data_IF_111629330311
#
_entry.id   IF_111629330311
#
_cell.length_a   1.000
_cell.length_b   1.000
_cell.length_c   1.000
_cell.angle_alpha   90.00
_cell.angle_beta   90.00
_cell.angle_gamma   90.00
#
_symmetry.space_group_name_H-M   'P 1'
#
loop_
_entity.id
_entity.type
_entity.pdbx_description
1 polymer ?
#
# COMPACT_ATOMS: atom_id res chain seq x y z
N UNK A 1 -21.13 1.75 61.60
CA UNK A 1 -20.52 0.65 61.35
C UNK A 1 -20.98 -0.27 61.26
N UNK A 2 -21.10 -1.02 59.53
CA UNK A 2 -21.66 -1.65 59.23
C UNK A 2 -20.51 -1.90 58.24
N UNK A 3 -20.12 -3.38 58.04
CA UNK A 3 -19.27 -4.19 57.14
C UNK A 3 -19.92 -4.55 55.55
N UNK A 4 -19.01 -4.22 54.84
CA UNK A 4 -20.05 -4.60 53.33
C UNK A 4 -19.56 -6.11 53.16
N UNK A 5 -20.57 -6.55 52.37
CA UNK A 5 -20.52 -7.72 51.71
C UNK A 5 -19.67 -7.93 50.64
N UNK A 6 -19.10 -8.60 50.49
CA UNK A 6 -18.06 -8.97 49.10
C UNK A 6 -18.96 -9.68 48.05
N UNK A 7 -18.71 -9.36 46.94
CA UNK A 7 -19.40 -9.82 45.96
C UNK A 7 -18.32 -10.85 45.33
N UNK A 8 -18.63 -12.34 44.81
CA UNK A 8 -17.91 -13.57 44.68
C UNK A 8 -16.59 -13.24 42.95
N UNK A 9 -15.58 -13.45 43.21
CA UNK A 9 -14.64 -13.01 42.15
C UNK A 9 -15.35 -14.09 40.88
N UNK A 10 -15.17 -13.52 39.85
CA UNK A 10 -15.38 -14.48 38.31
C UNK A 10 -13.85 -15.09 38.06
N UNK A 11 -13.17 -15.86 38.04
CA UNK A 11 -12.55 -16.31 37.42
C UNK A 11 -12.93 -16.74 36.08
N UNK A 12 -11.79 -15.90 35.11
CA UNK A 12 -12.30 -16.38 33.74
C UNK A 12 -10.84 -17.44 33.47
N UNK A 13 -10.42 -18.59 33.19
CA UNK A 13 -9.61 -19.91 32.46
C UNK A 13 -8.76 -18.74 31.28
N UNK A 14 -7.61 -18.31 31.28
CA UNK A 14 -7.02 -18.16 30.00
C UNK A 14 -6.74 -19.05 29.30
N UNK A 15 -7.59 -18.62 28.45
CA UNK A 15 -7.15 -20.20 27.13
C UNK A 15 -6.07 -19.36 26.37
N UNK A 16 -4.97 -19.54 26.49
CA UNK A 16 -4.46 -19.02 25.32
C UNK A 16 -4.59 -19.63 24.04
N UNK A 17 -4.64 -18.42 23.14
CA UNK A 17 -5.04 -18.74 21.47
C UNK A 17 -4.39 -17.77 20.79
N UNK A 18 -3.30 -18.79 20.53
CA UNK A 18 -2.31 -18.66 19.14
C UNK A 18 -2.89 -18.46 18.20
N UNK A 19 -3.13 -17.31 17.75
CA UNK A 19 -3.13 -17.11 16.48
C UNK A 19 -2.33 -17.09 15.51
N UNK A 20 -1.55 -18.13 14.58
CA UNK A 20 -0.67 -17.74 13.46
C UNK A 20 -1.46 -17.13 12.40
N UNK A 21 -0.47 -15.64 12.33
CA UNK A 21 -0.74 -14.82 10.98
C UNK A 21 -0.12 -15.51 10.03
N UNK A 22 -0.81 -16.37 9.27
CA UNK A 22 -0.63 -17.01 7.64
C UNK A 22 -1.42 -16.31 6.98
N UNK A 23 -0.14 -16.10 6.13
CA UNK A 23 -0.29 -15.17 4.55
C UNK A 23 -1.70 -15.15 4.20
N UNK A 24 -1.86 -13.85 3.88
CA UNK A 24 -2.44 -13.08 3.04
C UNK A 24 -1.97 -12.70 1.64
N UNK A 25 -2.88 -13.86 0.39
CA UNK A 25 -2.37 -13.86 -0.80
C UNK A 25 -3.29 -12.80 -1.38
N UNK A 26 -2.69 -11.81 -2.05
CA UNK A 26 -3.10 -10.83 -2.69
C UNK A 26 -3.77 -11.66 -4.16
N UNK A 27 -4.87 -11.34 -4.68
CA UNK A 27 -5.47 -11.81 -6.21
C UNK A 27 -4.52 -11.19 -7.42
N UNK A 28 -3.10 -11.73 -7.69
CA UNK A 28 -2.34 -11.51 -8.91
C UNK A 28 -3.43 -10.98 -10.11
N UNK A 29 -3.57 -9.33 -10.43
CA UNK A 29 -3.98 -9.11 -11.91
C UNK A 29 -3.79 -10.07 -13.06
N UNK A 30 -4.48 -10.86 -13.66
CA UNK A 30 -4.39 -11.75 -14.79
C UNK A 30 -3.56 -10.99 -16.00
N UNK A 31 -2.50 -10.82 -16.08
CA UNK A 31 -1.65 -10.13 -17.24
C UNK A 31 -1.24 -11.79 -18.20
N UNK A 32 -2.37 -11.33 -19.18
CA UNK A 32 -1.79 -12.71 -20.18
C UNK A 32 0.17 -12.79 -20.76
N UNK A 33 0.12 -13.78 -19.82
CA UNK A 33 1.42 -14.18 -19.87
C UNK A 33 1.43 -14.57 -21.52
N UNK A 34 2.26 -14.20 -22.37
CA UNK A 34 2.75 -14.75 -23.69
C UNK A 34 4.13 -15.60 -23.19
N UNK A 35 3.99 -16.60 -23.75
CA UNK A 35 5.24 -17.43 -23.22
C UNK A 35 6.47 -16.97 -23.86
N UNK A 36 7.32 -16.34 -22.61
CA UNK A 36 8.69 -15.87 -22.71
C UNK A 36 9.71 -17.12 -23.35
N UNK A 37 9.88 -17.43 -24.17
CA UNK A 37 10.59 -18.51 -24.91
C UNK A 37 12.11 -17.99 -24.41
N UNK A 38 12.76 -18.88 -23.84
CA UNK A 38 14.14 -18.11 -23.34
C UNK A 38 15.19 -18.49 -24.73
N UNK A 39 15.75 -17.08 -25.49
CA UNK A 39 16.09 -16.71 -26.72
C UNK A 39 17.64 -17.84 -26.62
N UNK A 40 17.88 -17.95 -25.23
CA UNK A 40 19.23 -18.92 -24.99
C UNK A 40 18.83 -20.71 -25.26
N UNK A 41 18.09 -21.22 -25.19
CA UNK A 41 17.52 -22.46 -25.97
C UNK A 41 17.43 -22.40 -27.75
N UNK A 42 17.46 -21.07 -28.35
CA UNK A 42 17.33 -21.04 -29.79
C UNK A 42 18.75 -19.99 -30.23
N UNK A 43 19.52 -21.36 -29.82
CA UNK A 43 21.37 -21.15 -30.29
C UNK A 43 21.47 -21.29 -32.09
N UNK A 44 21.75 -20.46 -32.57
CA UNK A 44 21.85 -20.56 -33.82
C UNK A 44 22.67 -22.20 -34.21
N UNK A 45 22.09 -23.02 -34.54
CA UNK A 45 23.01 -24.26 -35.53
C UNK A 45 22.95 -23.57 -36.56
N UNK A 46 24.54 -23.03 -37.12
CA UNK A 46 25.47 -22.09 -37.51
C UNK A 46 24.76 -23.93 -39.28
N UNK A 47 23.88 -23.54 -39.84
CA UNK A 47 24.01 -24.94 -41.03
C UNK A 47 24.79 -24.21 -41.81
N UNK A 48 26.02 -24.94 -42.27
CA UNK A 48 26.68 -24.16 -43.27
C UNK A 48 26.01 -24.40 -44.69
N UNK A 49 25.18 -23.96 -44.98
CA UNK A 49 24.69 -24.40 -46.51
C UNK A 49 25.74 -23.84 -47.70
N UNK A 50 26.81 -23.94 -48.01
CA UNK A 50 28.17 -23.64 -48.40
C UNK A 50 28.81 -25.33 -48.81
N UNK A 51 28.57 -25.67 -50.40
CA UNK A 51 28.64 -26.84 -51.07
C UNK A 51 30.57 -27.48 -50.68
N UNK A 52 30.58 -27.76 -49.65
CA UNK A 52 31.36 -28.45 -49.48
C UNK A 52 31.47 -29.96 -48.87
N UNK A 53 31.28 -31.17 -49.34
CA UNK A 53 31.46 -32.24 -49.04
C UNK A 53 30.65 -32.59 -47.40
N UNK A 54 30.26 -31.93 -46.88
CA UNK A 54 30.33 -32.45 -45.32
C UNK A 54 30.29 -34.03 -45.39
N UNK A 55 31.12 -34.20 -43.92
CA UNK A 55 31.20 -35.55 -43.95
C UNK A 55 30.24 -36.38 -44.10
N UNK A 56 30.11 -38.14 -43.93
CA UNK A 56 28.84 -38.57 -42.66
C UNK A 56 29.16 -38.63 -41.37
N UNK A 57 29.99 -38.55 -40.61
CA UNK A 57 30.25 -38.05 -39.35
C UNK A 57 30.07 -37.03 -39.03
N UNK A 58 29.69 -35.67 -39.58
CA UNK A 58 29.30 -34.59 -39.07
C UNK A 58 27.96 -34.69 -39.31
N UNK A 59 27.28 -34.99 -40.09
CA UNK A 59 25.75 -35.35 -40.57
C UNK A 59 25.31 -36.07 -39.43
N UNK A 60 25.93 -37.22 -38.77
CA UNK A 60 25.12 -38.57 -37.72
C UNK A 60 25.00 -37.56 -36.53
N UNK A 61 26.63 -36.94 -35.97
CA UNK A 61 26.72 -36.22 -35.11
C UNK A 61 25.45 -35.17 -34.69
N UNK A 62 25.40 -34.65 -36.09
CA UNK A 62 24.40 -33.39 -35.91
C UNK A 62 22.88 -34.00 -35.83
N UNK A 63 22.93 -35.34 -36.40
CA UNK A 63 21.20 -35.97 -35.93
C UNK A 63 21.46 -36.32 -34.69
N UNK A 64 22.34 -37.07 -33.91
CA UNK A 64 22.07 -37.83 -32.56
C UNK A 64 22.05 -36.40 -31.48
N UNK A 65 22.33 -34.95 -31.77
CA UNK A 65 22.08 -33.67 -30.89
C UNK A 65 21.14 -33.35 -31.15
N UNK A 66 20.41 -33.18 -32.39
CA UNK A 66 18.85 -33.00 -32.44
C UNK A 66 18.14 -33.74 -31.82
N UNK A 67 18.48 -35.24 -31.86
CA UNK A 67 17.34 -36.28 -31.56
C UNK A 67 17.47 -36.03 -29.61
N UNK A 68 18.58 -36.16 -29.18
CA UNK A 68 18.64 -35.73 -27.83
C UNK A 68 18.16 -34.28 -27.43
N UNK A 69 18.51 -33.48 -28.35
CA UNK A 69 17.50 -31.99 -28.00
C UNK A 69 16.06 -32.64 -27.92
N UNK A 70 15.42 -32.92 -29.22
CA UNK A 70 13.62 -33.30 -29.00
C UNK A 70 13.15 -33.99 -28.04
N UNK A 71 14.21 -35.32 -27.68
CA UNK A 71 13.61 -35.74 -25.91
C UNK A 71 13.97 -35.18 -24.85
N UNK A 72 15.08 -34.40 -24.80
CA UNK A 72 14.72 -32.76 -23.67
C UNK A 72 13.43 -32.38 -23.95
N UNK A 73 13.45 -31.37 -24.99
CA UNK A 73 11.86 -30.94 -25.24
C UNK A 73 10.71 -31.51 -24.94
N UNK A 74 10.72 -32.89 -25.32
CA UNK A 74 9.46 -34.10 -25.23
C UNK A 74 9.58 -33.81 -23.50
N UNK A 75 10.75 -34.10 -22.51
CA UNK A 75 10.68 -34.43 -21.45
C UNK A 75 9.84 -33.08 -20.88
N UNK A 76 10.39 -31.34 -21.27
CA UNK A 76 10.13 -30.65 -20.75
C UNK A 76 8.37 -30.10 -20.98
N UNK A 77 8.39 -30.09 -22.03
CA UNK A 77 6.97 -30.16 -22.22
C UNK A 77 5.39 -30.98 -21.83
N UNK A 78 6.40 -32.53 -21.36
CA UNK A 78 5.53 -33.51 -20.31
C UNK A 78 5.07 -33.02 -19.03
N UNK A 79 6.45 -32.42 -18.47
CA UNK A 79 6.60 -31.31 -17.43
C UNK A 79 5.85 -30.27 -17.33
N UNK A 80 5.64 -29.61 -17.52
CA UNK A 80 5.16 -28.46 -18.29
C UNK A 80 3.50 -28.76 -17.73
N UNK A 81 3.25 -29.50 -19.00
CA UNK A 81 1.76 -29.75 -18.82
C UNK A 81 1.62 -30.48 -18.25
N UNK A 82 2.47 -30.94 -17.09
CA UNK A 82 1.72 -31.95 -15.52
C UNK A 82 1.95 -30.48 -14.12
N UNK A 83 2.57 -29.28 -14.41
CA UNK A 83 2.74 -28.43 -13.63
C UNK A 83 1.41 -27.33 -13.50
N UNK A 84 0.71 -27.69 -15.53
CA UNK A 84 -0.22 -26.71 -15.15
C UNK A 84 -1.51 -26.59 -15.09
N UNK A 85 -1.85 -28.23 -15.09
CA UNK A 85 -2.65 -29.52 -14.08
C UNK A 85 -2.61 -28.90 -13.07
N UNK A 86 -1.49 -29.07 -12.55
CA UNK A 86 -1.45 -29.06 -10.76
C UNK A 86 -2.41 -27.31 -10.77
N UNK A 87 -1.76 -26.52 -11.39
CA UNK A 87 -1.74 -24.85 -10.98
C UNK A 87 -3.42 -24.70 -11.06
N UNK A 88 -3.68 -25.16 -12.36
CA UNK A 88 -5.29 -25.03 -12.52
C UNK A 88 -6.11 -25.95 -11.13
N UNK A 89 -5.62 -26.91 -11.13
CA UNK A 89 -6.70 -27.40 -9.76
C UNK A 89 -6.56 -26.75 -8.60
N UNK A 90 -5.39 -26.27 -8.01
CA UNK A 90 -4.84 -25.54 -7.06
C UNK A 90 -5.71 -24.21 -7.34
N UNK A 91 -6.06 -23.21 -8.86
CA UNK A 91 -7.10 -22.33 -8.68
C UNK A 91 -8.39 -22.83 -8.29
N UNK A 92 -8.88 -23.62 -9.26
CA UNK A 92 -10.18 -24.28 -8.63
C UNK A 92 -10.48 -24.36 -6.83
N UNK A 93 -9.17 -24.81 -6.55
CA UNK A 93 -9.49 -25.26 -4.89
C UNK A 93 -9.89 -23.49 -4.08
N UNK A 94 -8.66 -22.80 -4.42
CA UNK A 94 -8.65 -21.45 -3.95
C UNK A 94 -10.07 -20.71 -4.33
N UNK A 95 -10.73 -20.83 -5.35
CA UNK A 95 -11.85 -20.14 -5.73
C UNK A 95 -13.13 -20.89 -5.06
N UNK A 96 -13.05 -22.02 -4.68
CA UNK A 96 -13.92 -22.82 -3.80
C UNK A 96 -14.00 -22.21 -2.27
N UNK A 97 -12.91 -22.64 -1.44
CA UNK A 97 -12.45 -21.71 -0.59
C UNK A 97 -12.85 -20.17 -0.27
N UNK A 98 -12.68 -19.21 -1.35
CA UNK A 98 -12.99 -18.20 -1.18
C UNK A 98 -14.36 -18.06 -1.24
N UNK A 99 -15.25 -18.78 -2.11
CA UNK A 99 -16.75 -18.91 -2.08
C UNK A 99 -17.19 -18.89 -1.07
N UNK A 100 -17.06 -20.17 -0.59
CA UNK A 100 -17.10 -20.63 1.35
C UNK A 100 -16.48 -19.62 2.30
N UNK A 101 -15.82 -18.91 2.54
CA UNK A 101 -15.74 -17.90 3.43
C UNK A 101 -16.59 -16.97 2.94
N UNK A 102 -16.88 -16.09 1.81
CA UNK A 102 -17.46 -15.17 1.71
C UNK A 102 -18.82 -15.34 1.77
N UNK A 103 -19.67 -16.53 1.42
CA UNK A 103 -20.62 -17.23 2.31
C UNK A 103 -20.92 -16.97 3.51
N UNK A 104 -19.83 -17.88 4.41
CA UNK A 104 -20.19 -17.73 5.57
C UNK A 104 -20.19 -16.24 6.32
N UNK A 105 -19.34 -15.37 5.80
CA UNK A 105 -19.03 -13.82 6.05
C UNK A 105 -20.48 -13.11 5.90
N UNK A 106 -21.27 -13.25 4.90
CA UNK A 106 -22.40 -13.05 4.07
C UNK A 106 -23.14 -13.33 5.36
N UNK A 107 -23.47 -14.56 5.95
CA UNK A 107 -24.30 -15.44 6.86
C UNK A 107 -24.47 -14.28 7.88
N UNK A 108 -22.88 -14.31 8.44
CA UNK A 108 -22.25 -13.42 10.07
C UNK A 108 -22.92 -11.70 9.93
N UNK A 109 -22.63 -11.04 8.65
CA UNK A 109 -23.50 -9.76 8.61
C UNK A 109 -25.07 -9.70 8.39
N UNK A 110 -25.74 -10.92 8.27
CA UNK A 110 -27.38 -11.33 7.93
C UNK A 110 -27.66 -11.07 9.62
N UNK A 111 -27.08 -12.09 10.52
CA UNK A 111 -26.97 -12.09 11.92
C UNK A 111 -26.91 -10.92 12.59
N UNK A 112 -25.56 -10.09 12.14
CA UNK A 112 -25.47 -9.02 13.18
C UNK A 112 -26.49 -8.20 12.58
N UNK A 113 -27.36 -7.92 11.05
CA UNK A 113 -28.04 -7.15 11.18
C UNK A 113 -29.26 -7.26 11.54
N UNK A 114 -29.91 -8.22 11.86
CA UNK A 114 -30.58 -8.57 12.54
C UNK A 114 -30.96 -8.28 13.80
N UNK A 115 -29.89 -8.77 14.63
CA UNK A 115 -29.63 -8.29 16.25
C UNK A 115 -29.86 -6.42 16.31
N UNK A 116 -28.93 -6.00 15.10
CA UNK A 116 -29.03 -4.30 15.49
C UNK A 116 -30.78 -3.84 15.19
N UNK A 117 -31.39 -4.37 14.12
CA UNK A 117 -32.40 -4.21 14.20
C UNK A 117 -33.38 -4.85 15.54
N UNK A 118 -32.60 -5.69 16.19
CA UNK A 118 -33.65 -5.93 16.98
C UNK A 118 -33.12 -5.28 18.31
N UNK A 119 -32.00 -4.63 18.49
CA UNK A 119 -31.90 -3.84 19.46
C UNK A 119 -32.55 -2.11 19.11
N UNK A 120 -32.19 -1.91 18.10
CA UNK A 120 -32.96 -0.74 17.61
C UNK A 120 -34.82 -0.71 17.96
N UNK A 121 -35.33 -1.74 18.08
CA UNK A 121 -36.54 -1.60 18.07
C UNK A 121 -36.86 -1.76 19.90
N UNK A 122 -35.88 -2.45 20.64
CA UNK A 122 -36.02 -2.22 22.11
C UNK A 122 -35.88 -1.20 22.31
N UNK A 123 -34.61 -0.25 22.22
CA UNK A 123 -34.69 1.09 21.81
C UNK A 123 -36.12 1.77 21.62
N UNK A 124 -36.39 1.74 20.79
CA UNK A 124 -38.01 2.59 21.05
C UNK A 124 -39.03 2.29 21.74
N UNK A 125 -39.09 0.86 22.39
CA UNK A 125 -39.94 0.70 23.04
C UNK A 125 -39.84 1.18 24.14
N UNK A 126 -38.51 1.08 24.60
CA UNK A 126 -38.20 1.89 25.83
C UNK A 126 -38.13 2.92 26.16
N UNK A 127 -37.93 3.77 24.71
CA UNK A 127 -38.12 5.17 24.87
C UNK A 127 -39.70 5.60 24.87
N UNK A 128 -41.15 5.01 24.18
CA UNK A 128 -41.95 4.58 24.19
C UNK A 128 -42.78 4.88 25.77
N UNK A 129 -41.92 3.34 26.06
CA UNK A 129 -42.75 3.33 27.26
C UNK A 129 -42.27 4.59 28.57
N UNK A 130 -41.03 5.07 28.35
CA UNK A 130 -40.37 6.46 29.56
C UNK A 130 -41.53 7.65 29.15
N UNK A 131 -41.92 7.69 27.96
CA UNK A 131 -42.89 8.85 27.65
C UNK A 131 -44.38 8.29 27.65
N UNK A 132 -44.66 7.69 28.29
CA UNK A 132 -46.10 6.92 28.49
C UNK A 132 -46.29 7.31 30.22
N UNK A 133 -45.17 6.53 30.86
CA UNK A 133 -44.93 7.19 32.32
C UNK A 133 -44.83 8.54 33.05
N UNK A 134 -44.86 9.17 31.61
CA UNK A 134 -44.23 10.92 32.22
C UNK A 134 -45.39 12.16 31.98
N UNK A 135 -46.66 11.54 31.81
CA UNK A 135 -47.57 12.50 31.48
C UNK A 135 -48.12 13.03 33.06
N UNK A 136 -47.08 12.77 34.13
CA UNK A 136 -47.67 13.43 35.24
C UNK A 136 -46.08 14.16 35.84
N UNK A 137 -45.61 14.93 35.34
CA UNK A 137 -44.63 16.30 35.73
C UNK A 137 -43.97 16.86 34.98
N UNK A 138 -44.78 18.44 35.08
CA UNK A 138 -43.62 19.38 34.92
C UNK A 138 -42.22 19.61 34.03
N UNK A 139 -43.00 20.72 32.55
CA UNK A 139 -41.69 20.99 32.33
C UNK A 139 -40.10 20.74 32.68
N UNK A 140 -39.68 19.67 31.97
CA UNK A 140 -38.24 19.75 31.92
C UNK A 140 -37.08 19.55 30.76
N UNK A 141 -36.43 20.94 30.29
CA UNK A 141 -35.93 21.40 29.38
C UNK A 141 -35.31 19.90 28.86
N UNK A 142 -36.00 19.19 27.95
CA UNK A 142 -35.04 18.03 26.80
C UNK A 142 -33.15 18.22 26.76
N UNK A 143 -32.44 17.71 27.58
CA UNK A 143 -31.66 17.28 27.23
C UNK A 143 -30.76 17.52 25.75
N UNK A 144 -29.96 18.67 25.70
CA UNK A 144 -29.55 18.81 24.55
C UNK A 144 -27.69 18.64 25.54
N UNK A 145 -27.78 17.79 26.43
CA UNK A 145 -26.39 17.53 26.95
C UNK A 145 -25.84 16.43 25.78
N UNK A 146 -26.48 15.40 25.51
CA UNK A 146 -25.92 14.22 24.71
C UNK A 146 -25.37 14.98 23.25
N UNK A 147 -25.83 15.98 21.94
CA UNK A 147 -25.64 16.47 21.37
C UNK A 147 -24.37 17.15 21.93
N UNK A 148 -23.84 17.53 23.00
CA UNK A 148 -22.96 18.90 23.11
C UNK A 148 -21.37 17.70 23.63
N UNK A 149 -22.27 16.60 23.89
CA UNK A 149 -20.66 15.98 24.58
C UNK A 149 -20.46 15.14 23.09
N UNK A 150 -20.99 14.41 22.32
CA UNK A 150 -20.40 14.39 21.05
C UNK A 150 -19.95 15.62 20.27
N UNK A 151 -20.31 16.54 20.44
CA UNK A 151 -19.38 17.72 19.85
C UNK A 151 -18.70 18.35 20.05
N UNK A 152 -18.01 17.97 21.05
CA UNK A 152 -16.80 18.25 22.14
C UNK A 152 -16.01 17.29 22.12
N UNK A 153 -16.42 16.21 21.27
CA UNK A 153 -15.66 14.63 21.67
C UNK A 153 -15.15 14.62 19.72
N UNK A 154 -15.93 15.00 18.72
CA UNK A 154 -15.73 15.72 17.35
C UNK A 154 -14.45 16.98 17.59
N UNK A 155 -14.92 17.75 18.52
CA UNK A 155 -14.42 19.18 18.28
C UNK A 155 -12.40 18.77 18.85
N UNK A 156 -12.36 17.95 19.99
CA UNK A 156 -11.52 17.67 20.73
C UNK A 156 -10.70 16.17 19.60
N UNK A 157 -11.18 15.40 18.37
CA UNK A 157 -10.65 14.69 17.82
C UNK A 157 -10.30 15.46 16.33
N UNK A 158 -10.56 16.54 15.98
CA UNK A 158 -10.33 17.38 15.54
C UNK A 158 -9.16 18.36 15.73
N UNK A 159 -9.06 19.01 17.07
CA UNK A 159 -7.82 19.49 17.21
C UNK A 159 -6.49 18.61 17.39
N UNK A 160 -7.12 17.28 18.02
CA UNK A 160 -5.84 16.43 18.03
C UNK A 160 -5.25 15.46 16.45
N UNK A 161 -5.88 15.59 15.79
CA UNK A 161 -5.71 15.36 14.34
C UNK A 161 -4.69 16.47 13.64
N UNK A 162 -5.08 17.47 13.76
CA UNK A 162 -4.44 19.01 13.46
C UNK A 162 -3.30 19.15 14.34
N UNK A 163 -2.78 18.62 15.62
CA UNK A 163 -1.93 18.54 15.78
C UNK A 163 -0.54 18.06 15.36
N UNK A 164 0.53 19.28 15.43
CA UNK A 164 1.79 18.75 14.99
C UNK A 164 2.81 17.00 15.59
N UNK A 165 2.09 16.88 16.54
CA UNK A 165 2.05 15.50 17.65
C UNK A 165 2.15 14.68 16.63
N UNK A 166 0.96 14.65 16.44
CA UNK A 166 0.42 13.58 15.73
C UNK A 166 0.70 13.36 14.22
N UNK A 167 0.70 14.77 13.70
CA UNK A 167 1.12 14.53 12.48
C UNK A 167 2.80 14.45 12.04
N UNK A 168 3.47 14.29 13.50
CA UNK A 168 4.50 13.68 13.63
C UNK A 168 5.02 12.46 13.69
N UNK A 169 4.08 11.76 14.52
CA UNK A 169 4.35 10.60 14.44
C UNK A 169 3.33 10.08 13.63
N UNK A 170 2.35 10.62 12.54
CA UNK A 170 2.07 9.73 11.35
C UNK A 170 3.26 9.58 10.45
N UNK A 171 4.18 10.88 10.46
CA UNK A 171 5.42 10.91 9.29
C UNK A 171 6.32 9.86 9.69
N UNK A 172 6.45 10.13 11.15
CA UNK A 172 7.48 9.11 11.48
C UNK A 172 7.45 7.32 11.35
N UNK A 173 5.79 7.00 11.35
CA UNK A 173 5.43 5.53 11.27
C UNK A 173 5.45 5.33 9.25
N UNK A 174 5.31 6.02 8.64
CA UNK A 174 5.43 6.13 7.26
C UNK A 174 7.31 6.39 6.68
N UNK A 175 8.04 6.61 7.69
CA UNK A 175 9.35 6.70 7.21
C UNK A 175 10.00 5.16 7.83
N UNK A 176 9.33 4.91 8.71
CA UNK A 176 9.90 3.31 9.69
C UNK A 176 9.23 2.15 8.73
N UNK A 177 7.55 2.29 7.94
CA UNK A 177 7.02 0.73 6.98
C UNK A 177 8.01 1.21 5.92
N UNK A 178 7.86 2.17 5.23
CA UNK A 178 8.31 2.30 3.93
C UNK A 178 10.16 1.99 3.67
N UNK A 179 10.57 2.17 5.07
CA UNK A 179 11.92 2.04 5.50
C UNK A 179 13.00 3.05 4.45
N UNK A 180 12.75 4.28 4.49
CA UNK A 180 13.32 5.45 4.21
C UNK A 180 14.27 6.04 5.67
N UNK A 181 15.37 5.71 5.44
CA UNK A 181 16.59 6.17 6.34
C UNK A 181 16.37 8.00 6.72
N UNK A 182 15.72 7.87 7.86
CA UNK A 182 15.53 9.56 8.44
C UNK A 182 14.53 10.25 7.70
N UNK A 183 14.19 10.54 6.59
CA UNK A 183 13.48 11.65 5.91
C UNK A 183 12.64 11.07 4.88
N UNK A 184 11.30 11.00 4.89
CA UNK A 184 10.35 11.21 3.86
C UNK A 184 10.07 12.06 2.86
N UNK A 185 10.66 11.98 1.77
CA UNK A 185 10.29 12.87 0.82
C UNK A 185 10.43 12.09 -0.58
N UNK A 186 10.10 12.89 -1.79
CA UNK A 186 9.66 12.20 -3.09
C UNK A 186 11.54 11.55 -3.52
N UNK A 187 12.44 12.67 -3.01
CA UNK A 187 13.77 12.14 -3.82
C UNK A 187 14.32 11.07 -2.84
N UNK A 188 14.16 10.48 -1.38
CA UNK A 188 14.78 9.78 -0.41
C UNK A 188 13.77 8.54 -0.25
N UNK A 189 12.89 8.35 -1.57
CA UNK A 189 12.22 6.88 -1.63
C UNK A 189 13.03 5.76 -1.24
N UNK A 190 12.91 4.71 -1.40
CA UNK A 190 14.03 3.69 -1.72
C UNK A 190 13.74 3.06 -3.19
N UNK A 191 14.65 2.30 -3.76
CA UNK A 191 14.43 2.45 -4.92
C UNK A 191 13.76 1.15 -4.56
N UNK A 192 12.51 1.33 -5.48
CA UNK A 192 11.34 -0.01 -5.59
C UNK A 192 11.52 -0.85 -6.14
N UNK A 193 11.91 -2.07 -5.90
CA UNK A 193 12.61 -3.28 -6.91
C UNK A 193 11.58 -3.33 -7.79
N UNK A 194 11.69 -3.62 -8.98
CA UNK A 194 10.98 -4.56 -9.45
C UNK A 194 10.33 -5.80 -9.24
N UNK A 195 9.18 -6.38 -10.13
CA UNK A 195 8.85 -7.46 -9.64
C UNK A 195 9.87 -8.70 -9.43
N UNK A 196 10.91 -8.90 -10.10
CA UNK A 196 11.90 -9.73 -10.15
C UNK A 196 13.05 -9.15 -8.52
N UNK A 197 12.93 -8.35 -8.38
CA UNK A 197 14.40 -7.55 -7.33
C UNK A 197 13.34 -7.97 -5.81
N UNK A 198 14.90 -8.11 -5.01
CA UNK A 198 15.08 -8.24 -3.44
C UNK A 198 14.26 -7.25 -2.90
N UNK A 199 13.17 -7.50 -2.17
CA UNK A 199 12.40 -6.73 -1.32
C UNK A 199 13.12 -5.72 0.04
N UNK A 200 13.24 -4.13 -0.41
CA UNK A 200 14.02 -3.31 0.58
C UNK A 200 13.22 -3.74 2.06
N UNK A 201 14.42 -3.94 3.12
CA UNK A 201 14.04 -4.39 4.63
C UNK A 201 13.84 -2.67 5.51
N UNK A 202 13.04 -3.29 6.20
CA UNK A 202 12.72 -1.58 7.21
C UNK A 202 14.16 -1.74 8.04
N UNK A 203 14.51 -0.29 8.32
CA UNK A 203 16.02 -0.34 9.05
C UNK A 203 16.12 -1.04 10.27
N UNK A 204 16.77 -2.18 10.98
CA UNK A 204 16.74 -2.42 12.45
C UNK A 204 15.83 -3.60 12.12
N UNK A 205 15.37 -4.23 11.27
CA UNK A 205 14.53 -4.99 11.56
C UNK A 205 14.79 -6.41 10.34
N UNK A 206 14.27 -7.42 10.31
CA UNK A 206 13.80 -8.19 9.31
C UNK A 206 12.87 -8.43 8.63
N UNK A 207 11.75 -7.30 8.83
CA UNK A 207 10.58 -7.26 8.13
C UNK A 207 10.84 -6.15 6.81
N UNK A 208 9.88 -7.00 5.94
CA UNK A 208 9.81 -5.84 4.54
C UNK A 208 9.18 -5.06 4.47
N UNK A 209 9.75 -4.10 4.19
CA UNK A 209 9.24 -2.52 3.37
C UNK A 209 8.34 -2.24 2.80
N UNK A 210 7.01 -1.70 3.18
CA UNK A 210 6.00 -1.88 1.88
C UNK A 210 6.41 -0.53 0.82
N UNK A 211 5.51 -1.25 -0.25
CA UNK A 211 5.61 -0.34 -1.50
C UNK A 211 4.24 0.15 -2.18
N UNK A 212 4.34 1.93 -2.12
CA UNK A 212 3.28 2.07 -2.42
C UNK A 212 3.03 2.35 -4.17
N UNK A 213 2.30 1.95 -4.67
CA UNK A 213 1.68 2.43 -6.25
C UNK A 213 1.82 3.66 -5.88
N UNK A 214 2.54 4.71 -6.31
CA UNK A 214 1.98 6.46 -6.41
C UNK A 214 1.15 6.49 -7.15
N UNK A 215 1.30 5.90 -8.62
CA UNK A 215 0.64 6.63 -9.53
C UNK A 215 -1.14 5.82 -9.52
N UNK A 216 -1.08 5.20 -8.52
CA UNK A 216 -2.37 4.30 -8.22
C UNK A 216 -3.53 5.40 -7.24
N UNK A 217 -4.71 5.31 -7.02
CA UNK A 217 -5.20 6.09 -5.99
C UNK A 217 -5.19 5.25 -4.65
N UNK A 218 -5.38 6.04 -3.95
CA UNK A 218 -5.50 5.63 -2.19
C UNK A 218 -6.14 4.35 -2.45
N UNK A 219 -7.95 3.92 -2.70
CA UNK A 219 -8.28 3.34 -2.80
C UNK A 219 -7.97 1.92 -3.78
N UNK A 220 -6.72 1.64 -4.27
CA UNK A 220 -6.19 0.69 -4.42
C UNK A 220 -6.20 -0.57 -3.94
N UNK A 221 -6.72 -1.49 -3.62
CA UNK A 221 -6.11 -2.30 -2.91
C UNK A 221 -4.75 -2.77 -2.20
N UNK A 222 -4.07 -2.32 -3.10
CA UNK A 222 -2.67 -2.68 -2.22
C UNK A 222 -2.03 -1.35 -1.50
N UNK A 223 -2.65 -0.40 -1.97
CA UNK A 223 -2.38 0.99 -1.30
C UNK A 223 -3.20 0.98 0.07
N UNK A 224 -4.45 0.66 -0.78
CA UNK A 224 -5.35 0.74 0.64
C UNK A 224 -4.70 -0.35 1.86
N UNK A 225 -4.39 -1.43 1.83
CA UNK A 225 -3.90 -2.41 2.74
C UNK A 225 -2.98 -1.90 3.52
N UNK A 226 -2.12 -1.31 2.50
CA UNK A 226 -0.79 -0.49 2.97
C UNK A 226 -1.14 0.44 4.14
N UNK A 227 -2.14 1.80 3.98
CA UNK A 227 -2.75 2.17 4.67
C UNK A 227 -3.57 1.95 5.85
N UNK A 228 -3.63 0.77 5.78
CA UNK A 228 -4.41 0.45 6.85
C UNK A 228 -3.29 -0.20 7.67
N UNK A 229 -2.51 -1.04 7.14
CA UNK A 229 -1.76 -1.49 8.16
C UNK A 229 -0.45 -0.06 9.18
N UNK A 230 -0.55 1.11 8.51
CA UNK A 230 0.05 2.51 9.04
C UNK A 230 -0.90 2.40 10.51
N UNK A 231 -2.01 2.47 10.09
CA UNK A 231 -3.36 3.05 10.89
C UNK A 231 -2.93 1.86 11.97
N UNK A 232 -2.94 0.44 11.78
CA UNK A 232 -2.74 -0.55 13.18
C UNK A 232 -1.49 -0.33 13.77
N UNK A 233 -0.20 -0.08 12.81
CA UNK A 233 0.53 0.07 13.83
C UNK A 233 1.16 1.37 14.42
N UNK A 234 0.31 2.36 14.02
CA UNK A 234 0.40 3.95 15.49
C UNK A 234 -0.87 3.38 16.33
N UNK A 235 -1.88 2.76 16.12
CA UNK A 235 -2.45 2.30 17.30
C UNK A 235 -2.06 1.29 18.31
N UNK A 236 -1.27 0.56 17.84
CA UNK A 236 -0.18 -0.81 18.62
C UNK A 236 0.95 -0.18 19.49
N UNK A 237 1.32 0.37 18.39
CA UNK A 237 2.76 0.86 18.66
C UNK A 237 3.35 2.29 18.90
N UNK A 238 2.54 3.38 18.47
CA UNK A 238 2.25 4.56 18.85
C UNK A 238 2.94 5.18 19.74
N UNK A 239 2.33 4.67 20.55
CA UNK A 239 2.85 5.06 22.42
C UNK A 239 4.17 4.71 23.01
N UNK A 240 5.05 3.92 22.15
CA UNK A 240 6.12 3.48 22.07
C UNK A 240 7.16 4.24 21.51
N UNK A 241 6.92 4.49 20.01
CA UNK A 241 7.54 5.11 19.02
C UNK A 241 7.50 6.50 19.37
N UNK A 242 5.96 7.71 19.99
CA UNK A 242 6.38 8.62 19.90
C UNK A 242 5.06 8.84 21.63
N UNK A 243 5.87 8.46 22.71
CA UNK A 243 5.31 8.71 24.33
C UNK A 243 4.29 10.13 24.26
N UNK A 244 5.14 11.26 23.82
CA UNK A 244 4.06 12.53 23.88
C UNK A 244 2.82 12.36 22.60
N UNK A 245 2.62 11.58 22.10
CA UNK A 245 1.66 11.17 21.23
C UNK A 245 0.47 10.46 21.64
N UNK A 246 0.73 9.89 23.27
CA UNK A 246 -0.40 8.61 23.59
C UNK A 246 -1.91 9.31 23.92
N UNK A 247 -1.97 10.21 24.29
CA UNK A 247 -3.34 11.65 24.43
C UNK A 247 -3.92 11.50 23.08
N UNK A 248 -3.35 11.56 21.97
CA UNK A 248 -3.69 12.48 20.80
C UNK A 248 -3.88 10.93 20.13
N UNK A 249 -3.55 9.84 20.17
CA UNK A 249 -4.22 8.56 19.80
C UNK A 249 -5.35 8.03 20.36
N UNK A 250 -5.34 8.06 21.83
CA UNK A 250 -6.81 7.89 22.35
C UNK A 250 -7.91 8.79 21.45
N UNK A 251 -7.76 9.82 21.84
CA UNK A 251 -8.85 10.82 21.63
C UNK A 251 -9.07 11.16 20.04
N UNK A 252 -8.24 10.66 19.03
CA UNK A 252 -8.84 10.76 17.56
C UNK A 252 -9.59 9.55 17.34
N UNK A 253 -10.50 9.92 16.50
CA UNK A 253 -11.73 8.98 16.15
C UNK A 253 -11.09 8.21 14.90
N UNK A 254 -11.59 6.93 15.02
CA UNK A 254 -10.34 5.62 13.85
C UNK A 254 -11.29 6.62 12.59
N UNK A 255 -12.00 7.13 12.01
CA UNK A 255 -12.16 8.04 10.84
C UNK A 255 -11.02 9.33 10.45
N UNK A 256 -11.04 10.18 11.23
CA UNK A 256 -10.04 11.57 11.24
C UNK A 256 -8.13 10.62 10.88
N UNK A 257 -8.38 9.71 12.29
CA UNK A 257 -6.79 8.90 11.69
C UNK A 257 -6.75 8.05 10.31
N UNK A 258 -7.69 7.71 10.05
CA UNK A 258 -7.70 7.01 8.74
C UNK A 258 -7.63 8.52 7.49
N UNK A 259 -8.41 9.43 7.98
CA UNK A 259 -8.17 10.60 6.22
C UNK A 259 -7.05 11.31 6.85
N UNK A 260 -6.17 11.27 7.88
CA UNK A 260 -4.93 12.22 8.34
C UNK A 260 -4.00 11.40 7.59
N UNK A 261 -3.51 9.67 7.63
CA UNK A 261 -3.28 8.75 6.68
C UNK A 261 -3.12 9.20 5.45
N UNK A 262 -4.22 9.40 4.91
CA UNK A 262 -4.75 8.98 3.30
C UNK A 262 -4.52 10.19 2.97
N UNK A 263 -4.54 11.17 3.20
CA UNK A 263 -3.97 12.66 3.22
C UNK A 263 -2.49 12.75 3.06
N UNK A 264 -1.53 12.19 4.35
CA UNK A 264 -0.26 11.74 4.41
C UNK A 264 0.08 11.15 2.98
N UNK A 265 -0.63 10.54 2.30
CA UNK A 265 -0.30 9.66 0.73
C UNK A 265 -0.65 10.27 0.12
N UNK A 266 -1.52 11.15 -0.33
CA UNK A 266 -2.03 11.81 -1.45
C UNK A 266 -1.00 13.30 -1.50
N UNK A 267 -0.99 13.41 -0.32
CA UNK A 267 0.32 14.75 -0.68
C UNK A 267 1.96 14.02 -0.83
N UNK A 268 2.14 12.81 -0.46
CA UNK A 268 3.48 12.29 -0.92
C UNK A 268 3.41 11.74 -2.75
N UNK A 269 2.46 11.25 -2.55
CA UNK A 269 2.10 11.10 -4.02
C UNK A 269 2.18 11.87 -5.23
N UNK A 270 1.44 13.25 -4.79
CA UNK A 270 1.86 14.42 -5.62
C UNK A 270 3.11 14.96 -5.86
N UNK A 271 3.69 14.68 -4.65
CA UNK A 271 5.04 15.27 -4.55
C UNK A 271 5.99 14.54 -5.34
N UNK A 272 5.88 13.12 -5.26
CA UNK A 272 6.73 12.00 -5.70
C UNK A 272 6.24 12.33 -7.31
N UNK A 273 4.86 12.40 -8.12
CA UNK A 273 4.57 12.46 -9.65
C UNK A 273 5.38 13.90 -10.07
N UNK A 274 5.27 14.90 -9.30
CA UNK A 274 6.02 16.25 -9.87
C UNK A 274 7.56 15.91 -9.89
N UNK A 275 7.90 15.42 -8.97
CA UNK A 275 9.92 15.08 -9.13
C UNK A 275 9.32 14.50 -10.23
N UNK A 276 9.47 13.45 -10.45
CA UNK A 276 8.96 11.98 -11.65
C UNK A 276 8.89 12.85 -12.86
N UNK A 277 7.95 13.67 -13.13
CA UNK A 277 7.86 14.44 -14.03
C UNK A 277 8.52 15.76 -14.59
N UNK A 278 9.12 16.34 -13.64
CA UNK A 278 10.53 16.89 -14.30
C UNK A 278 11.58 16.25 -14.46
N UNK A 279 11.62 15.10 -13.82
CA UNK A 279 12.89 14.21 -14.94
C UNK A 279 13.06 13.34 -15.75
N UNK A 280 11.75 13.28 -16.33
CA UNK A 280 10.93 13.33 -17.46
C UNK A 280 11.62 14.57 -18.24
N UNK A 281 11.35 15.60 -18.32
CA UNK A 281 11.29 16.33 -19.18
C UNK A 281 12.95 17.31 -19.14
N UNK A 282 13.77 16.48 -18.13
CA UNK A 282 14.78 16.73 -18.21
C UNK A 282 15.71 15.51 -19.18
N UNK A 283 14.82 14.83 -19.24
CA UNK A 283 15.39 13.65 -20.00
C UNK A 283 15.60 13.83 -21.26
N UNK A 284 14.42 14.09 -21.75
CA UNK A 284 14.13 14.85 -22.84
C UNK A 284 14.55 15.78 -23.71
N UNK A 285 15.19 16.98 -23.06
CA UNK A 285 15.85 18.18 -23.47
C UNK A 285 17.58 17.76 -23.74
N UNK A 286 17.33 17.11 -22.36
CA UNK A 286 18.94 16.73 -22.89
C UNK A 286 19.54 15.71 -23.71
N UNK A 287 18.35 14.92 -24.17
CA UNK A 287 18.38 14.12 -25.87
C UNK A 287 17.97 15.13 -26.92
N UNK A 288 17.37 16.19 -27.14
CA UNK A 288 17.64 17.14 -27.54
C UNK A 288 18.62 17.58 -28.16
N UNK A 289 19.68 17.95 -27.13
CA UNK A 289 20.71 18.61 -26.78
C UNK A 289 21.97 18.12 -27.28
N UNK A 290 21.69 16.67 -27.04
CA UNK A 290 22.74 15.48 -27.83
C UNK A 290 22.67 15.12 -29.51
N UNK A 291 21.15 15.37 -29.49
CA UNK A 291 21.12 14.94 -30.94
C UNK A 291 21.24 16.83 -32.06
N UNK A 292 22.22 17.86 -31.26
CA UNK A 292 22.49 19.03 -32.05
C UNK A 292 23.58 18.95 -31.72
N UNK A 293 24.53 17.97 -31.11
CA UNK A 293 26.06 17.92 -30.89
C UNK A 293 26.57 16.77 -31.92
N UNK A 294 25.71 16.34 -32.32
CA UNK A 294 26.01 14.97 -33.27
C UNK A 294 26.34 16.15 -35.08
N UNK A 295 25.79 16.98 -35.25
CA UNK A 295 26.11 17.42 -36.48
C UNK A 295 26.42 18.66 -36.50
N UNK A 296 27.63 19.21 -36.44
CA UNK A 296 28.23 20.16 -37.15
C UNK A 296 29.76 20.15 -36.61
N UNK A 297 30.83 19.84 -37.92
CA UNK A 297 32.12 20.42 -38.04
C UNK A 297 32.25 21.21 -39.12
N UNK A 298 32.37 22.19 -39.24
CA UNK A 298 32.46 23.57 -39.86
C UNK A 298 31.89 24.57 -39.71
N UNK A 299 33.68 25.56 -39.31
CA UNK A 299 33.91 26.99 -39.54
C UNK A 299 32.54 27.86 -39.43
N UNK A 300 32.83 29.11 -38.76
CA UNK A 300 32.72 30.21 -38.52
C UNK A 300 33.23 30.86 -37.58
N UNK A 301 34.33 31.84 -38.10
CA UNK A 301 34.51 33.12 -37.08
C UNK A 301 33.17 34.34 -37.28
N UNK A 302 33.05 34.35 -35.96
CA UNK A 302 31.88 35.63 -35.82
C UNK A 302 32.22 36.22 -34.22
N UNK A 303 32.59 37.44 -33.92
CA UNK A 303 32.71 38.06 -32.44
C UNK A 303 31.31 38.45 -32.14
N UNK A 304 30.78 38.35 -31.08
CA UNK A 304 29.82 39.17 -30.54
C UNK A 304 29.63 39.38 -29.69
N UNK A 305 30.16 39.30 -28.21
CA UNK A 305 30.16 40.33 -27.41
C UNK A 305 28.80 41.52 -27.12
N UNK A 306 28.15 41.53 -26.03
CA UNK A 306 27.00 41.87 -25.36
C UNK A 306 26.14 41.07 -24.57
N UNK A 307 25.46 41.11 -23.68
CA UNK A 307 25.86 41.99 -22.24
C UNK A 307 25.21 41.39 -20.93
N UNK A 308 26.01 41.46 -20.06
CA UNK A 308 25.41 41.49 -18.91
C UNK A 308 24.88 42.19 -18.14
N UNK A 309 23.26 41.69 -17.66
CA UNK A 309 22.60 43.04 -16.85
C UNK A 309 21.89 42.07 -15.36
N UNK A 310 22.56 42.88 -14.69
CA UNK A 310 22.02 42.35 -13.19
C UNK A 310 20.86 43.07 -13.13
N UNK A 311 19.85 42.68 -12.54
CA UNK A 311 18.80 42.74 -11.87
C UNK A 311 18.81 42.90 -10.32
N UNK A 312 19.54 43.69 -9.47
CA UNK A 312 19.21 44.24 -8.20
C UNK A 312 17.78 44.91 -7.90
N UNK A 313 17.49 44.11 -6.66
CA UNK A 313 17.12 45.07 -5.71
C UNK A 313 15.50 45.07 -5.86
N UNK A 314 14.69 44.78 -4.97
CA UNK A 314 13.57 45.77 -4.39
C UNK A 314 12.51 45.04 -3.22
N UNK A 315 13.28 45.26 -1.99
CA UNK A 315 12.48 44.85 -0.71
C UNK A 315 11.33 46.14 -0.65
N UNK A 316 10.06 45.89 -0.34
CA UNK A 316 8.98 46.51 0.69
C UNK A 316 8.64 45.51 1.74
N UNK A 317 8.80 45.70 3.02
CA UNK A 317 8.06 45.64 4.08
C UNK A 317 7.03 46.28 4.11
N UNK A 318 5.55 46.23 4.30
CA UNK A 318 4.98 47.20 5.21
C UNK A 318 4.19 46.03 6.30
N UNK A 319 4.27 46.51 7.46
CA UNK A 319 3.66 46.15 8.83
C UNK A 319 2.94 47.22 9.21
N UNK A 320 2.17 47.32 10.05
CA UNK A 320 0.98 48.06 10.77
C UNK A 320 0.44 49.09 10.37
N UNK A 321 -0.94 49.42 10.79
CA UNK A 321 -1.65 48.94 11.95
C UNK A 321 -2.51 48.37 11.76
#
# INVERSE_FOLDING_TARGET
>A
MSTPHGYPAFNFPASSLTIGWGNTSTPAKLTTLTPVIDPALLSPVDVPLSHKKVSRAAVVGWVTTLEMNFTTLEKELATLKAKNRDLMQWKEMMITEQKGENEKIAQELAELRRELDGLKNERKKVTISAEEENSTIESRPEDDGLDEEARLAVELSVAHVNSNIFKALVRAQFIEVIGCPGKLTADVLPPYPSLTDEWPVRPGTKVKAICFHWEQPHTDPDNWANLMLISCKIQENGKQTMPSAMATIEHVSKDDHKACIIQKFKDLAKEVRCVQGKKAILLDVGAQDAEIAGSEGQKGKGNSTVQKEDFTEAKKSVHQS
#
